data_IF_624247397372
#
_entry.id   IF_624247397372
#
_cell.length_a   1.000
_cell.length_b   1.000
_cell.length_c   1.000
_cell.angle_alpha   90.00
_cell.angle_beta   90.00
_cell.angle_gamma   90.00
#
_symmetry.space_group_name_H-M   'P 1'
#
loop_
_entity.id
_entity.type
_entity.pdbx_description
1 polymer ?
#
# COMPACT_ATOMS: atom_id res chain seq x y z
N UNK A 1 -4.29 -16.96 -19.06
CA UNK A 1 -5.65 -16.14 -18.60
C UNK A 1 -5.63 -15.72 -16.80
N UNK A 2 -4.73 -14.01 -16.99
CA UNK A 2 -4.55 -13.70 -15.70
C UNK A 2 -5.75 -12.50 -15.78
N UNK A 3 -6.32 -12.26 -15.16
CA UNK A 3 -7.33 -11.19 -14.47
C UNK A 3 -5.96 -10.10 -14.08
N UNK A 4 -5.97 -8.43 -14.95
CA UNK A 4 -5.56 -7.75 -14.36
C UNK A 4 -5.81 -7.02 -12.20
N UNK A 5 -5.00 -6.61 -11.56
CA UNK A 5 -5.38 -6.10 -10.30
C UNK A 5 -6.24 -4.97 -10.52
N UNK A 6 -7.40 -5.25 -11.58
CA UNK A 6 -8.14 -3.66 -11.36
C UNK A 6 -9.19 -3.42 -10.65
N UNK A 7 -9.34 -4.24 -9.15
CA UNK A 7 -10.52 -4.51 -8.45
C UNK A 7 -10.86 -3.35 -7.29
N UNK A 8 -10.13 -1.85 -7.55
CA UNK A 8 -10.35 -1.44 -6.48
C UNK A 8 -11.79 -0.93 -6.32
N UNK A 9 -12.15 -0.55 -7.52
CA UNK A 9 -13.47 0.13 -7.35
C UNK A 9 -14.54 -0.89 -6.98
N UNK A 10 -14.14 -2.80 -7.15
CA UNK A 10 -15.43 -3.09 -6.32
C UNK A 10 -15.41 -3.33 -5.03
N UNK A 11 -14.22 -3.18 -4.49
CA UNK A 11 -13.87 -3.14 -3.00
C UNK A 11 -14.61 -2.32 -2.04
N UNK A 12 -15.16 -1.07 -3.25
CA UNK A 12 -15.40 -0.25 -2.11
C UNK A 12 -16.96 -0.43 -2.65
N UNK A 13 -17.88 -0.98 -2.91
CA UNK A 13 -19.07 -1.13 -2.79
C UNK A 13 -19.48 -2.13 -1.55
N UNK A 14 -18.63 -3.02 -1.30
CA UNK A 14 -18.85 -3.78 -0.15
C UNK A 14 -18.56 -2.87 1.31
N UNK A 15 -17.70 -1.91 1.36
CA UNK A 15 -17.45 -1.25 2.60
C UNK A 15 -19.15 -0.24 3.32
N UNK A 16 -19.65 -0.22 2.16
CA UNK A 16 -21.28 0.41 2.69
C UNK A 16 -22.06 -0.48 3.38
N UNK A 17 -21.65 -1.44 3.89
CA UNK A 17 -22.82 -2.17 5.09
C UNK A 17 -22.08 -2.82 6.13
N UNK A 18 -22.07 -1.79 7.68
CA UNK A 18 -22.33 -2.59 8.64
C UNK A 18 -22.44 -1.20 9.54
N UNK A 19 -22.99 -1.04 10.73
CA UNK A 19 -24.09 -0.35 11.31
C UNK A 19 -23.43 0.87 12.28
N UNK A 20 -23.54 2.54 12.17
CA UNK A 20 -24.07 3.05 12.96
C UNK A 20 -23.43 3.82 14.40
N UNK A 21 -22.47 3.06 15.10
CA UNK A 21 -21.77 3.57 16.29
C UNK A 21 -20.39 4.34 15.88
N UNK A 22 -19.66 3.03 14.69
CA UNK A 22 -18.16 3.13 14.48
C UNK A 22 -18.13 3.75 12.98
N UNK A 23 -19.35 4.91 12.65
CA UNK A 23 -19.07 5.74 11.49
C UNK A 23 -18.71 7.28 11.89
N UNK A 24 -18.60 7.87 13.25
CA UNK A 24 -17.95 9.37 12.94
C UNK A 24 -16.29 8.80 13.13
N UNK A 25 -15.96 8.39 14.19
CA UNK A 25 -13.83 8.14 14.32
C UNK A 25 -13.91 7.33 12.80
N UNK A 26 -14.47 6.42 11.80
CA UNK A 26 -14.19 5.99 10.92
C UNK A 26 -14.14 7.20 9.59
N UNK A 27 -15.05 8.50 9.93
CA UNK A 27 -15.70 9.04 8.67
C UNK A 27 -14.10 10.27 9.04
N UNK A 28 -13.72 10.32 10.62
CA UNK A 28 -12.75 11.34 10.69
C UNK A 28 -11.42 10.45 10.28
N UNK A 29 -11.16 9.51 10.46
CA UNK A 29 -10.03 8.58 9.62
C UNK A 29 -10.10 8.56 8.14
N UNK A 30 -11.36 8.10 7.29
CA UNK A 30 -11.37 8.86 5.88
C UNK A 30 -11.15 9.92 5.85
N UNK A 31 -11.54 11.05 5.87
CA UNK A 31 -11.24 12.35 5.72
C UNK A 31 -9.87 12.76 6.23
N UNK A 32 -9.37 12.61 7.02
CA UNK A 32 -7.96 12.06 7.45
C UNK A 32 -6.83 11.90 6.12
N UNK A 33 -7.53 10.62 5.83
CA UNK A 33 -6.37 9.84 4.58
C UNK A 33 -6.64 10.36 3.40
N UNK A 34 -7.89 10.60 2.99
CA UNK A 34 -7.87 11.64 1.85
C UNK A 34 -7.11 13.19 1.91
N UNK A 35 -7.29 13.48 3.19
CA UNK A 35 -6.82 14.92 3.03
C UNK A 35 -4.72 14.83 2.92
N UNK A 36 -4.58 13.80 3.73
CA UNK A 36 -3.19 13.46 3.55
C UNK A 36 -2.77 13.31 1.75
N UNK A 37 -3.66 12.15 1.12
CA UNK A 37 -3.63 11.94 -0.33
C UNK A 37 -3.62 13.08 -0.70
N UNK A 38 -4.27 13.95 -1.05
CA UNK A 38 -4.45 15.29 -1.52
C UNK A 38 -3.21 16.23 -1.01
N UNK A 39 -2.65 16.39 -0.11
CA UNK A 39 -1.34 17.18 0.14
C UNK A 39 -0.26 16.67 -0.52
N UNK A 40 -0.31 15.02 -0.54
CA UNK A 40 0.78 13.90 -0.62
C UNK A 40 1.10 14.04 -2.70
N UNK A 41 -0.06 14.49 -2.85
CA UNK A 41 -0.08 14.11 -4.46
C UNK A 41 0.69 14.95 -5.05
N UNK A 42 1.20 16.38 -4.50
CA UNK A 42 2.18 17.60 -5.28
C UNK A 42 3.63 16.79 -5.14
N UNK A 43 3.83 15.94 -4.05
CA UNK A 43 5.30 15.87 -4.30
C UNK A 43 4.58 14.23 -4.37
N UNK A 44 3.88 13.56 -5.10
CA UNK A 44 4.03 12.02 -5.72
C UNK A 44 4.56 12.49 -7.22
N UNK A 45 4.05 13.68 -7.91
CA UNK A 45 4.43 14.18 -9.07
C UNK A 45 5.31 13.75 -9.47
N UNK A 46 6.74 14.31 -8.93
CA UNK A 46 8.09 13.76 -8.82
C UNK A 46 8.24 12.66 -9.57
N UNK A 47 7.31 11.76 -8.64
CA UNK A 47 7.78 10.17 -8.75
C UNK A 47 6.87 9.26 -9.64
N UNK A 48 5.94 10.12 -10.26
CA UNK A 48 4.66 9.70 -10.75
C UNK A 48 5.16 8.65 -12.57
N UNK A 49 6.32 8.83 -13.20
CA UNK A 49 6.70 8.04 -14.02
C UNK A 49 7.35 7.12 -13.66
N UNK A 50 8.43 6.81 -12.38
CA UNK A 50 8.85 5.65 -11.71
C UNK A 50 7.69 4.82 -11.66
N UNK A 51 7.08 5.44 -10.81
CA UNK A 51 5.85 4.83 -10.33
C UNK A 51 4.84 3.63 -11.05
N UNK A 52 4.82 4.30 -12.51
CA UNK A 52 3.92 4.12 -13.25
C UNK A 52 4.96 2.42 -14.14
N UNK A 53 5.94 3.00 -13.86
CA UNK A 53 6.89 2.28 -14.70
C UNK A 53 6.94 0.59 -13.89
N UNK A 54 7.24 0.91 -12.51
CA UNK A 54 7.33 -0.46 -11.87
C UNK A 54 5.97 -1.01 -11.74
N UNK A 55 4.63 -0.23 -11.41
CA UNK A 55 3.84 -0.94 -11.61
C UNK A 55 3.44 -1.58 -12.77
N UNK A 56 3.84 -1.10 -13.76
CA UNK A 56 3.67 -1.77 -15.33
C UNK A 56 4.31 -2.85 -15.07
N UNK A 57 5.57 -2.84 -14.88
CA UNK A 57 6.53 -4.04 -14.59
C UNK A 57 5.87 -5.32 -13.57
N UNK A 58 5.69 -4.70 -12.53
CA UNK A 58 4.84 -5.93 -11.52
C UNK A 58 3.69 -6.22 -11.84
N UNK A 59 2.75 -6.08 -12.73
CA UNK A 59 1.48 -5.95 -13.03
C UNK A 59 0.76 -5.54 -11.48
N UNK A 60 0.89 -4.23 -10.62
CA UNK A 60 0.06 -3.98 -9.90
C UNK A 60 -0.61 -2.58 -10.22
N UNK A 61 -1.87 -2.27 -9.87
CA UNK A 61 -1.60 -0.52 -9.42
C UNK A 61 -1.08 0.28 -8.88
N UNK A 62 -0.67 1.49 -9.96
CA UNK A 62 0.53 2.40 -9.51
C UNK A 62 0.03 3.15 -8.76
N UNK A 63 -1.55 3.22 -8.51
CA UNK A 63 -2.20 4.08 -7.27
C UNK A 63 -1.81 3.13 -5.85
N UNK A 64 -1.83 1.87 -5.91
CA UNK A 64 -1.51 1.22 -4.56
C UNK A 64 0.30 1.35 -4.34
N UNK A 65 1.37 1.56 -4.88
CA UNK A 65 2.50 1.84 -4.88
C UNK A 65 2.40 3.24 -4.26
N UNK A 66 1.83 4.34 -4.63
CA UNK A 66 1.33 5.83 -4.61
C UNK A 66 1.28 5.54 -3.37
N UNK A 67 0.54 4.97 -3.16
CA UNK A 67 -0.16 5.37 -1.67
C UNK A 67 0.30 4.29 -0.46
N UNK A 68 1.13 3.59 -0.42
CA UNK A 68 2.13 3.10 0.41
C UNK A 68 3.26 3.62 0.66
N UNK A 69 3.72 4.91 -0.57
CA UNK A 69 4.84 5.76 -0.50
C UNK A 69 4.17 7.19 0.60
N UNK A 70 2.93 7.73 0.28
CA UNK A 70 2.22 8.23 0.88
C UNK A 70 2.06 7.90 2.37
N UNK A 71 1.97 7.02 2.91
CA UNK A 71 1.78 6.14 4.29
C UNK A 71 2.87 6.01 4.83
N UNK A 72 3.48 5.75 4.03
CA UNK A 72 5.47 5.10 4.77
C UNK A 72 6.03 6.18 5.44
N UNK A 73 5.87 7.22 4.22
CA UNK A 73 7.07 8.25 4.26
C UNK A 73 6.80 9.89 3.87
N UNK A 74 5.29 10.24 3.97
CA UNK A 74 4.73 11.34 3.18
C UNK A 74 5.55 11.74 2.24
N UNK A 75 5.73 10.77 1.37
CA UNK A 75 6.52 11.18 0.41
C UNK A 75 8.00 11.44 0.29
N UNK A 76 8.53 11.16 1.42
CA UNK A 76 9.89 11.11 1.67
C UNK A 76 10.38 12.50 2.80
N UNK A 77 8.77 13.46 3.14
CA UNK A 77 8.79 14.44 4.04
C UNK A 77 8.74 14.32 5.44
N UNK A 78 8.69 13.10 5.66
CA UNK A 78 9.50 12.41 7.00
C UNK A 78 10.63 12.04 7.31
N UNK A 79 11.44 11.53 6.16
CA UNK A 79 12.77 10.97 6.15
C UNK A 79 13.99 11.99 6.27
N UNK A 80 14.56 11.38 6.92
CA UNK A 80 16.41 12.40 6.89
C UNK A 80 17.43 11.38 6.37
N UNK A 81 18.14 11.75 5.56
CA UNK A 81 18.95 10.98 4.32
C UNK A 81 18.66 10.18 4.02
N UNK A 82 16.88 9.63 3.76
CA UNK A 82 16.22 8.23 3.51
C UNK A 82 15.39 7.84 4.66
N UNK A 83 16.10 8.05 5.39
CA UNK A 83 15.76 6.86 6.83
C UNK A 83 14.45 7.62 7.85
N UNK A 84 13.61 6.18 7.93
CA UNK A 84 13.12 7.03 9.46
C UNK A 84 13.99 7.35 10.76
N UNK A 85 13.28 7.87 11.53
CA UNK A 85 13.85 8.45 12.58
C UNK A 85 14.85 7.21 13.42
N UNK A 86 14.20 6.47 13.74
CA UNK A 86 14.81 4.73 14.20
C UNK A 86 16.55 4.36 13.57
N UNK A 87 16.50 4.60 12.18
CA UNK A 87 16.82 4.45 10.98
C UNK A 87 17.08 2.79 10.94
N UNK A 88 15.71 2.59 11.26
CA UNK A 88 15.54 0.81 10.76
C UNK A 88 14.77 0.51 9.13
N UNK A 89 14.31 1.76 9.04
CA UNK A 89 13.44 1.82 7.45
C UNK A 89 14.23 2.85 6.54
N UNK A 90 14.34 2.66 4.88
CA UNK A 90 14.88 2.71 4.13
C UNK A 90 13.56 3.45 3.63
N UNK A 91 14.55 4.61 2.22
CA UNK A 91 13.41 5.31 1.30
C UNK A 91 12.19 5.43 1.58
N UNK A 92 11.34 5.85 -0.16
CA UNK A 92 9.85 6.13 0.06
C UNK A 92 9.19 5.34 0.13
N UNK A 93 9.32 3.70 0.01
CA UNK A 93 8.10 2.36 0.73
C UNK A 93 9.24 1.89 2.36
N UNK A 94 9.91 2.50 2.68
CA UNK A 94 10.15 2.22 4.17
C UNK A 94 10.69 0.93 4.27
N UNK A 95 11.85 0.86 3.57
CA UNK A 95 11.69 -0.98 3.36
C UNK A 95 13.04 -1.35 5.07
N UNK A 96 12.88 -2.36 5.50
CA UNK A 96 13.23 -2.94 6.26
C UNK A 96 14.57 -3.39 6.30
N UNK A 97 15.83 -2.56 6.77
CA UNK A 97 17.56 -2.60 6.59
C UNK A 97 17.69 -3.69 7.12
N UNK A 98 16.84 -4.38 7.91
CA UNK A 98 17.83 -5.39 8.66
C UNK A 98 17.93 -6.69 8.07
N UNK A 99 16.81 -6.92 7.23
CA UNK A 99 16.36 -7.87 6.32
C UNK A 99 17.00 -7.59 4.98
N UNK A 100 17.04 -6.72 4.40
CA UNK A 100 17.03 -6.54 2.90
C UNK A 100 18.40 -5.70 2.82
N UNK A 101 19.06 -6.05 1.58
CA UNK A 101 19.79 -5.29 0.92
C UNK A 101 19.46 -3.72 0.39
N UNK A 102 20.17 -2.85 0.67
CA UNK A 102 19.46 -1.14 0.87
C UNK A 102 19.71 -1.44 -0.98
N UNK A 103 19.03 -1.31 -1.91
CA UNK A 103 19.80 -0.32 -3.71
C UNK A 103 19.47 1.11 -3.83
N UNK A 104 20.38 1.51 -4.15
CA UNK A 104 20.66 2.91 -4.63
C UNK A 104 20.30 4.07 -4.04
N UNK A 105 19.51 4.75 -4.17
CA UNK A 105 19.22 6.14 -3.53
C UNK A 105 17.94 5.86 -3.19
N UNK A 106 17.71 6.35 -1.69
CA UNK A 106 16.05 6.25 -0.82
C UNK A 106 15.02 7.03 -2.17
N UNK A 107 14.80 7.75 -2.69
CA UNK A 107 14.17 7.98 -3.98
C UNK A 107 14.16 7.06 -4.96
N UNK A 108 14.86 6.37 -5.69
CA UNK A 108 15.33 5.79 -6.66
C UNK A 108 13.68 4.92 -7.03
N UNK A 109 14.15 4.86 -8.99
CA UNK A 109 13.22 4.23 -9.26
C UNK A 109 13.72 2.71 -8.62
N UNK A 110 14.80 2.11 -8.90
CA UNK A 110 15.63 0.83 -8.10
C UNK A 110 14.85 0.44 -6.47
N UNK A 111 14.74 1.70 -5.83
CA UNK A 111 14.11 1.27 -4.49
C UNK A 111 12.11 1.36 -4.42
N UNK A 112 11.95 2.21 -4.83
CA UNK A 112 10.58 1.93 -5.57
C UNK A 112 10.49 0.16 -6.18
N UNK A 113 11.11 -0.14 -6.93
CA UNK A 113 10.81 -1.53 -7.35
C UNK A 113 10.88 -2.24 -6.30
N UNK A 114 12.18 -2.23 -5.08
CA UNK A 114 12.00 -3.60 -4.26
C UNK A 114 10.96 -3.18 -3.47
N UNK A 115 11.02 -2.12 -3.32
CA UNK A 115 9.27 -1.85 -2.40
C UNK A 115 8.52 -2.63 -3.07
N UNK A 116 7.62 -2.37 -4.41
CA UNK A 116 6.78 -2.95 -4.85
C UNK A 116 6.83 -4.61 -5.20
N UNK A 117 8.20 -4.90 -5.19
CA UNK A 117 8.36 -6.50 -5.08
C UNK A 117 8.18 -7.00 -3.84
N UNK A 118 8.48 -6.65 -3.62
CA UNK A 118 8.45 -7.37 -1.53
C UNK A 118 6.48 -7.28 -1.09
N UNK A 119 5.95 -6.31 -1.76
CA UNK A 119 4.09 -5.86 -1.48
C UNK A 119 3.95 -7.29 -2.05
N UNK A 120 4.56 -7.54 -3.28
CA UNK A 120 3.46 -8.61 -4.16
C UNK A 120 4.31 -9.60 -4.48
N UNK A 121 5.53 -10.20 -3.51
CA UNK A 121 6.08 -11.34 -3.15
C UNK A 121 4.91 -11.38 -1.73
N UNK A 122 4.30 -11.06 -1.24
CA UNK A 122 3.93 -10.99 0.08
C UNK A 122 2.18 -11.82 -0.44
N UNK A 123 1.85 -11.10 -1.71
CA UNK A 123 0.35 -11.33 -1.72
C UNK A 123 0.44 -12.41 -2.79
N UNK A 124 1.62 -13.29 -3.53
CA UNK A 124 1.70 -14.30 -3.91
C UNK A 124 2.12 -15.23 -2.57
N UNK A 125 2.25 -15.10 -1.51
CA UNK A 125 2.96 -16.24 -0.23
C UNK A 125 1.22 -16.38 -0.11
N UNK A 126 0.45 -15.29 -0.03
CA UNK A 126 -1.04 -15.60 0.50
C UNK A 126 -1.76 -16.27 -0.33
N UNK A 127 -1.34 -15.89 -1.27
CA UNK A 127 -2.39 -17.09 -2.90
C UNK A 127 -1.78 -18.47 -2.55
N UNK A 128 -0.33 -19.01 -2.43
CA UNK A 128 -0.30 -20.00 -2.37
C UNK A 128 -0.61 -20.93 -0.96
N UNK A 129 -1.06 -19.38 0.09
CA UNK A 129 -1.63 -20.39 1.79
C UNK A 129 -2.59 -20.39 1.62
N UNK A 130 -3.75 -19.78 0.70
CA UNK A 130 -5.20 -19.53 1.12
C UNK A 130 -5.72 -19.48 -0.39
N UNK A 131 -5.94 -20.69 -0.96
CA UNK A 131 -5.92 -20.36 -2.59
C UNK A 131 -7.53 -20.08 -2.92
N UNK A 132 -8.27 -19.87 -1.91
CA UNK A 132 -9.90 -19.70 -1.81
C UNK A 132 -9.91 -17.86 -1.37
N UNK A 133 -9.39 -17.69 -0.80
CA UNK A 133 -9.70 -16.23 -0.68
C UNK A 133 -9.93 -15.49 -1.80
N UNK A 134 -11.47 -14.72 -1.64
CA UNK A 134 -11.35 -13.29 -2.60
C UNK A 134 -9.64 -12.66 -2.81
N UNK A 135 -9.84 -11.82 -4.23
CA UNK A 135 -8.77 -10.54 -4.61
C UNK A 135 -8.64 -9.57 -3.29
N UNK A 136 -9.88 -9.19 -2.88
CA UNK A 136 -9.63 -8.43 -2.24
C UNK A 136 -8.99 -8.62 -0.82
N UNK A 137 -9.48 -10.23 0.00
CA UNK A 137 -8.76 -10.38 0.70
C UNK A 137 -7.40 -10.61 0.60
N UNK A 138 -6.85 -11.12 -0.66
CA UNK A 138 -5.20 -11.19 -0.81
C UNK A 138 -4.59 -9.84 -0.76
N UNK A 139 -5.30 -8.82 -1.21
CA UNK A 139 -4.70 -7.21 -1.82
C UNK A 139 -4.91 -6.75 0.20
N UNK A 140 -5.83 -6.88 0.74
CA UNK A 140 -5.96 -6.22 2.35
C UNK A 140 -4.72 -7.49 2.68
N UNK A 141 -4.62 -8.48 3.19
CA UNK A 141 -3.83 -9.09 3.65
C UNK A 141 -2.12 -9.02 3.04
N UNK A 142 -1.98 -8.72 1.79
CA UNK A 142 -0.64 -8.19 1.55
C UNK A 142 -0.39 -7.09 1.68
N UNK A 143 -1.02 -5.52 1.57
CA UNK A 143 -1.05 -4.50 2.46
C UNK A 143 -0.31 -4.69 4.04
N UNK A 144 -1.14 -6.20 4.78
CA UNK A 144 -0.74 -6.40 5.95
C UNK A 144 0.51 -6.72 6.48
N UNK A 145 0.64 -7.82 5.30
CA UNK A 145 1.94 -8.41 5.73
C UNK A 145 3.08 -7.45 5.05
N UNK A 146 3.22 -6.40 4.35
CA UNK A 146 4.26 -5.38 4.11
C UNK A 146 4.06 -4.62 5.39
N UNK A 147 3.18 -4.28 6.02
CA UNK A 147 3.46 -3.34 7.12
C UNK A 147 3.72 -4.24 8.17
N UNK A 148 3.60 -5.63 8.65
CA UNK A 148 4.29 -6.22 9.55
C UNK A 148 5.79 -7.05 9.04
N UNK A 149 6.05 -6.21 7.94
CA UNK A 149 7.75 -6.45 7.83
C UNK A 149 8.27 -7.79 7.58
N UNK A 150 7.23 -8.85 7.43
CA UNK A 150 8.00 -10.12 6.76
C UNK A 150 8.58 -11.19 7.66
N UNK A 151 7.86 -11.37 8.71
CA UNK A 151 8.03 -12.12 9.75
C UNK A 151 7.49 -13.54 10.05
N UNK A 152 6.39 -13.17 10.32
CA UNK A 152 4.96 -13.39 10.68
C UNK A 152 3.72 -13.44 9.85
N UNK A 153 3.78 -14.02 8.88
CA UNK A 153 2.14 -13.58 7.85
C UNK A 153 1.26 -14.30 8.79
N UNK A 154 0.98 -14.28 10.10
CA UNK A 154 -0.25 -14.55 11.26
C UNK A 154 -1.04 -14.13 10.57
N UNK A 155 -1.98 -14.50 9.58
CA UNK A 155 -3.27 -13.84 9.05
C UNK A 155 -4.12 -15.46 9.59
N UNK A 156 -4.60 -14.91 10.86
CA UNK A 156 -5.14 -15.88 11.42
C UNK A 156 -6.71 -16.23 11.37
N UNK A 157 -6.95 -17.76 10.62
CA UNK A 157 -7.85 -18.45 10.06
C UNK A 157 -8.73 -17.79 9.72
N UNK A 158 -8.06 -17.51 8.43
CA UNK A 158 -8.63 -16.81 7.32
C UNK A 158 -9.45 -15.22 7.28
N UNK A 159 -9.05 -14.38 8.62
CA UNK A 159 -9.70 -13.53 8.81
C UNK A 159 -8.64 -12.10 8.71
N UNK A 160 -9.22 -11.27 7.60
CA UNK A 160 -7.88 -10.42 7.41
C UNK A 160 -7.75 -9.29 8.90
N UNK A 161 -6.68 -10.17 9.89
CA UNK A 161 -6.21 -9.61 11.01
C UNK A 161 -5.21 -8.75 11.04
N UNK A 162 -5.36 -7.40 10.29
CA UNK A 162 -3.82 -6.03 10.29
C UNK A 162 -4.35 -5.58 11.14
N UNK A 163 -4.21 -5.66 13.09
CA UNK A 163 -5.08 -5.75 13.58
C UNK A 163 -6.08 -5.33 13.95
N UNK A 164 -7.01 -5.25 15.51
CA UNK A 164 -8.25 -5.07 15.30
C UNK A 164 -8.94 -4.05 14.71
N UNK A 165 -8.15 -3.08 14.48
CA UNK A 165 -8.29 -1.56 14.21
C UNK A 165 -8.33 -1.38 12.30
N UNK A 166 -7.45 -2.30 11.98
CA UNK A 166 -7.59 -1.95 10.29
C UNK A 166 -6.74 -1.05 9.28
N UNK A 167 -6.77 -0.13 10.61
CA UNK A 167 -6.19 1.50 10.59
C UNK A 167 -5.40 1.43 9.55
N UNK A 168 -4.22 0.87 8.79
CA UNK A 168 -3.72 1.04 8.26
C UNK A 168 -3.65 0.29 6.93
N UNK A 169 -4.18 -0.40 6.61
CA UNK A 169 -4.39 -0.76 5.57
C UNK A 169 -5.87 0.07 4.71
N UNK A 170 -6.75 0.27 5.92
CA UNK A 170 -7.93 0.96 5.47
C UNK A 170 -7.46 2.64 4.56
N UNK A 171 -6.03 2.96 5.58
CA UNK A 171 -5.61 4.62 5.15
C UNK A 171 -4.68 4.09 3.87
N UNK A 172 -4.41 3.25 3.65
CA UNK A 172 -3.33 2.62 1.99
C UNK A 172 -4.64 2.50 1.08
N UNK A 173 -5.40 1.75 1.27
CA UNK A 173 -7.06 1.62 0.54
C UNK A 173 -7.68 3.05 -0.31
N UNK A 174 -7.89 3.69 0.88
CA UNK A 174 -8.86 4.83 1.17
C UNK A 174 -7.39 6.04 0.09
N UNK A 175 -6.23 6.24 0.72
CA UNK A 175 -5.10 7.32 -0.40
C UNK A 175 -5.43 6.59 -1.67
N UNK A 176 -5.14 4.78 -1.92
CA UNK A 176 -5.14 4.92 -3.61
C UNK A 176 -5.97 5.02 -4.28
N UNK A 177 -7.49 4.79 -3.72
CA UNK A 177 -8.76 5.44 -4.31
C UNK A 177 -8.32 6.67 -4.91
N UNK A 178 -7.98 7.42 -3.64
CA UNK A 178 -7.94 9.29 -4.31
C UNK A 178 -6.96 9.07 -5.33
N UNK A 179 -5.58 8.52 -5.24
CA UNK A 179 -4.18 8.20 -6.11
C UNK A 179 -4.84 8.08 -7.58
N UNK A 180 -5.72 6.84 -7.52
CA UNK A 180 -6.25 6.48 -8.61
C UNK A 180 -7.33 7.31 -9.53
N UNK A 181 -8.23 7.97 -8.54
CA UNK A 181 -9.08 9.40 -9.40
C UNK A 181 -8.30 10.62 -9.88
N UNK A 182 -6.78 10.49 -9.38
CA UNK A 182 -6.06 11.86 -9.48
C UNK A 182 -5.10 11.53 -10.27
N UNK A 183 -5.34 10.36 -11.11
CA UNK A 183 -3.93 9.97 -12.43
C UNK A 183 -3.01 9.52 -12.27
N UNK A 184 -2.96 8.52 -11.29
CA UNK A 184 -2.58 7.09 -10.74
C UNK A 184 -2.79 6.65 -11.27
N UNK A 185 -3.50 5.79 -12.36
CA UNK A 185 -4.73 4.82 -12.84
C UNK A 185 -3.61 4.22 -14.12
N UNK A 186 -3.60 3.21 -14.37
CA UNK A 186 -3.13 2.20 -15.69
C UNK A 186 -4.36 2.81 -16.54
N UNK A 187 -3.65 4.09 -17.41
CA UNK A 187 -4.88 4.10 -18.71
C UNK A 187 -5.06 2.46 -19.60
N UNK A 188 -6.67 2.48 -19.50
CA UNK A 188 -6.79 1.14 -20.12
C UNK A 188 -6.41 1.42 -21.68
#
# INVERSE_FOLDING_TARGET
NYQPYSEINRIALAFQISETTFTFAFATGVHAAEKFAEIDIVRLQRYKVPIMRVARNLCIDPALIAAIISVESRVGATLVDGWNRQRTQYGLMQVHAHYNSIPGAWDSEDHITQGATILVSGIKALQTKYPTWSSQQYLRGGICAYHDKVRNIRVYDGMDNCNLSNDYVNNVIIRAKYLQNNGFSILA
#
